data_IF_299603322732
#
_entry.id   IF_299603322732
#
_cell.length_a   1.000
_cell.length_b   1.000
_cell.length_c   1.000
_cell.angle_alpha   90.00
_cell.angle_beta   90.00
_cell.angle_gamma   90.00
#
_symmetry.space_group_name_H-M   'P 1'
#
loop_
_entity.id
_entity.type
_entity.pdbx_description
1 polymer ?
#
# COMPACT_ATOMS: atom_id res chain seq x y z
N UNK A 1 -37.39 46.64 10.21
CA UNK A 1 -36.87 44.83 10.84
C UNK A 1 -35.70 44.40 10.31
N UNK A 2 -34.27 45.05 10.92
CA UNK A 2 -33.14 44.53 10.65
C UNK A 2 -32.49 44.15 12.59
N UNK A 3 -33.25 43.92 13.58
CA UNK A 3 -33.12 43.43 14.48
C UNK A 3 -32.68 41.81 14.74
N UNK A 4 -33.41 41.07 13.69
CA UNK A 4 -33.91 39.53 13.90
C UNK A 4 -32.66 39.05 12.89
N UNK A 5 -32.36 39.32 11.83
CA UNK A 5 -31.11 39.18 10.99
C UNK A 5 -29.63 39.18 11.78
N UNK A 6 -29.60 40.32 12.78
CA UNK A 6 -28.26 39.71 13.49
C UNK A 6 -28.15 39.36 14.28
N UNK A 7 -29.45 39.08 15.57
CA UNK A 7 -29.15 37.50 16.20
C UNK A 7 -29.14 36.37 15.92
N UNK A 8 -29.69 35.90 14.31
CA UNK A 8 -29.38 34.73 13.82
C UNK A 8 -27.61 35.12 12.68
N UNK A 9 -27.32 35.85 12.83
CA UNK A 9 -25.75 36.11 12.58
C UNK A 9 -24.51 35.85 13.27
N UNK A 10 -25.26 36.22 14.44
CA UNK A 10 -24.73 36.03 15.99
C UNK A 10 -24.34 34.27 16.57
N UNK A 11 -25.74 33.93 16.16
CA UNK A 11 -25.75 32.94 16.62
C UNK A 11 -24.97 31.74 15.96
N UNK A 12 -25.05 31.99 14.67
CA UNK A 12 -24.08 31.18 13.52
C UNK A 12 -22.82 31.34 13.47
N UNK A 13 -22.34 32.76 13.95
CA UNK A 13 -21.21 32.33 14.28
C UNK A 13 -20.41 31.78 15.33
N UNK A 14 -20.97 31.66 16.26
CA UNK A 14 -21.16 31.31 17.47
C UNK A 14 -21.01 29.46 17.46
N UNK A 15 -22.32 29.17 16.71
CA UNK A 15 -22.08 27.86 16.39
C UNK A 15 -20.69 27.18 15.71
N UNK A 16 -20.33 27.70 14.34
CA UNK A 16 -19.21 28.18 13.83
C UNK A 16 -18.03 27.70 14.61
N UNK A 17 -17.98 28.59 15.54
CA UNK A 17 -16.81 28.93 16.68
C UNK A 17 -16.66 27.68 17.56
N UNK A 18 -17.03 27.53 18.26
CA UNK A 18 -17.50 25.94 19.02
C UNK A 18 -17.35 25.19 18.00
N UNK A 19 -17.67 24.62 16.64
CA UNK A 19 -17.20 23.64 16.38
C UNK A 19 -16.29 23.59 15.77
N UNK A 20 -15.18 24.43 15.26
CA UNK A 20 -14.05 24.52 15.05
C UNK A 20 -13.69 24.46 16.54
N UNK A 21 -13.53 24.67 17.79
CA UNK A 21 -13.08 24.32 19.14
C UNK A 21 -12.50 23.07 19.18
N UNK A 22 -14.24 22.08 19.19
CA UNK A 22 -14.72 21.22 19.16
C UNK A 22 -13.63 19.92 18.08
N UNK A 23 -13.67 20.59 16.70
CA UNK A 23 -12.47 19.97 15.67
C UNK A 23 -11.41 19.78 16.30
N UNK A 24 -10.58 21.25 16.68
CA UNK A 24 -9.51 21.24 16.96
C UNK A 24 -9.10 20.43 18.27
N UNK A 25 -10.19 20.56 19.66
CA UNK A 25 -9.51 19.61 20.20
C UNK A 25 -9.54 18.05 20.30
N UNK A 26 -10.66 17.80 19.48
CA UNK A 26 -10.39 16.24 18.58
C UNK A 26 -9.33 16.04 18.01
N UNK A 27 -9.01 16.82 16.94
CA UNK A 27 -7.59 16.41 16.40
C UNK A 27 -6.03 16.35 17.20
N UNK A 28 -6.51 17.67 18.15
CA UNK A 28 -5.26 17.47 18.88
C UNK A 28 -4.83 16.25 20.00
N UNK A 29 -6.15 15.81 20.51
CA UNK A 29 -6.01 14.78 21.24
C UNK A 29 -5.40 13.24 20.16
N UNK A 30 -5.84 13.24 18.89
CA UNK A 30 -5.89 12.20 18.36
C UNK A 30 -4.46 12.61 17.69
N UNK A 31 -3.56 13.50 17.73
CA UNK A 31 -2.16 13.97 17.06
C UNK A 31 -1.23 13.46 18.64
N UNK A 32 -1.95 13.36 19.70
CA UNK A 32 -0.93 13.12 21.17
C UNK A 32 -1.45 11.50 21.33
N UNK A 33 -2.42 10.58 21.01
CA UNK A 33 -2.76 9.74 21.01
C UNK A 33 -1.35 8.81 20.20
N UNK A 34 -1.15 9.34 18.84
CA UNK A 34 -0.58 8.97 17.30
C UNK A 34 0.90 9.62 18.11
N UNK A 35 1.17 10.20 18.31
CA UNK A 35 3.30 10.63 19.36
C UNK A 35 3.15 9.73 20.78
N UNK A 36 1.84 9.51 21.10
CA UNK A 36 2.27 8.52 22.37
C UNK A 36 2.29 7.11 21.63
N UNK A 37 2.21 6.51 20.21
CA UNK A 37 2.30 5.56 19.97
C UNK A 37 3.48 5.15 19.20
N UNK A 38 3.75 6.34 18.42
CA UNK A 38 5.26 6.51 17.62
C UNK A 38 6.08 6.64 18.75
N UNK A 39 6.21 7.30 20.61
CA UNK A 39 6.63 6.98 20.89
C UNK A 39 7.54 5.65 21.96
N UNK A 40 5.66 4.67 21.90
CA UNK A 40 6.06 3.48 22.39
C UNK A 40 6.53 2.76 21.74
N UNK A 41 6.42 2.67 20.33
CA UNK A 41 6.94 1.94 19.04
C UNK A 41 8.28 2.23 18.61
N UNK A 42 9.04 3.43 19.26
CA UNK A 42 10.56 3.99 19.19
C UNK A 42 10.64 4.22 20.43
N UNK A 43 10.87 3.51 21.69
CA UNK A 43 11.94 3.68 22.87
C UNK A 43 13.16 4.66 22.34
N UNK A 44 13.30 6.16 23.47
CA UNK A 44 14.41 6.50 23.35
C UNK A 44 15.98 5.88 23.33
N UNK A 45 16.93 5.40 22.71
CA UNK A 45 17.83 5.23 22.93
C UNK A 45 18.17 5.71 24.41
N UNK A 46 18.10 4.60 25.52
CA UNK A 46 19.08 4.45 26.98
C UNK A 46 20.16 5.51 26.66
N UNK A 47 21.03 6.21 27.13
CA UNK A 47 21.91 6.56 27.20
C UNK A 47 22.66 5.80 27.83
N UNK A 48 23.50 4.63 26.97
CA UNK A 48 24.39 3.82 27.34
C UNK A 48 25.24 3.74 26.51
N UNK A 49 26.42 4.46 27.17
CA UNK A 49 28.04 4.20 26.46
C UNK A 49 28.22 4.42 25.13
N UNK A 50 28.96 5.67 24.77
CA UNK A 50 29.84 6.04 23.89
C UNK A 50 30.64 4.84 23.31
N UNK A 51 30.50 4.24 22.28
CA UNK A 51 31.21 3.30 21.34
C UNK A 51 30.85 2.02 20.18
N UNK A 52 29.80 2.65 19.59
CA UNK A 52 29.25 2.09 18.02
C UNK A 52 28.44 2.47 17.66
N UNK A 53 29.93 3.66 17.05
CA UNK A 53 28.67 5.13 15.74
C UNK A 53 29.16 3.93 14.27
N UNK A 54 30.07 2.99 14.04
CA UNK A 54 30.35 2.43 12.98
C UNK A 54 29.59 0.73 12.89
N UNK A 55 28.77 0.26 13.45
CA UNK A 55 27.60 -0.23 13.58
C UNK A 55 26.43 -0.26 13.42
N UNK A 56 25.97 0.81 13.54
CA UNK A 56 24.47 1.66 13.30
C UNK A 56 24.08 1.71 11.57
N UNK A 57 24.85 2.26 10.88
CA UNK A 57 25.34 2.87 9.08
C UNK A 57 24.88 1.39 8.53
N UNK A 58 25.44 0.13 8.92
CA UNK A 58 25.19 -0.51 8.06
C UNK A 58 23.52 -1.68 8.68
N UNK A 59 23.10 -1.32 9.83
CA UNK A 59 21.70 -1.52 9.88
C UNK A 59 20.22 -0.93 9.64
N UNK A 60 20.80 0.33 9.38
CA UNK A 60 19.65 0.78 8.39
C UNK A 60 19.02 0.29 7.35
N UNK A 61 20.29 0.19 6.15
CA UNK A 61 19.69 -0.44 4.90
C UNK A 61 19.28 -1.85 4.91
N UNK A 62 20.04 -2.65 5.83
CA UNK A 62 18.86 -4.03 6.38
C UNK A 62 17.64 -4.12 7.00
N UNK A 63 17.72 -2.80 7.23
CA UNK A 63 16.54 -2.48 8.38
C UNK A 63 15.54 -2.29 6.67
N UNK A 64 15.71 -1.42 6.09
CA UNK A 64 15.15 -0.68 4.86
C UNK A 64 14.70 -2.03 3.93
N UNK A 65 16.08 -2.60 3.62
CA UNK A 65 15.66 -4.22 2.57
C UNK A 65 14.59 -5.54 3.83
N UNK A 66 15.18 -5.05 4.56
CA UNK A 66 13.89 -6.48 5.11
C UNK A 66 12.33 -5.36 5.07
N UNK A 67 12.19 -4.11 5.04
CA UNK A 67 10.83 -3.61 5.27
C UNK A 67 10.36 -4.09 4.20
N UNK A 68 11.00 -3.05 2.86
CA UNK A 68 10.37 -3.58 1.51
C UNK A 68 10.29 -4.91 0.99
N UNK A 69 11.06 -5.96 1.66
CA UNK A 69 10.83 -7.37 1.50
C UNK A 69 9.34 -7.67 2.48
N UNK A 70 8.94 -7.76 3.15
CA UNK A 70 8.11 -7.48 3.83
C UNK A 70 6.83 -7.11 3.49
N UNK A 71 6.96 -5.67 2.84
CA UNK A 71 5.95 -4.94 1.98
C UNK A 71 5.79 -5.86 0.51
N UNK A 72 6.97 -6.10 0.01
CA UNK A 72 5.87 -6.61 -1.13
C UNK A 72 5.64 -8.05 -1.11
N UNK A 73 6.08 -8.72 -0.03
CA UNK A 73 5.39 -10.08 0.81
C UNK A 73 3.90 -10.03 1.23
N UNK A 74 3.54 -8.78 1.89
CA UNK A 74 2.14 -8.46 2.67
C UNK A 74 1.67 -7.68 1.31
N UNK A 75 2.09 -7.15 0.19
CA UNK A 75 0.72 -6.79 -0.79
C UNK A 75 -0.21 -7.70 -1.14
N UNK A 76 -1.33 -7.15 -0.43
CA UNK A 76 -2.57 -8.15 -1.04
C UNK A 76 -2.23 -8.00 -2.52
N UNK A 77 -2.16 -9.30 -2.75
CA UNK A 77 -2.09 -9.82 -4.55
C UNK A 77 -3.82 -9.16 -4.84
N UNK A 78 -3.94 -7.47 -5.19
CA UNK A 78 -4.99 -7.37 -5.66
C UNK A 78 -5.79 -8.59 -7.15
N UNK A 79 -6.63 -8.71 -6.76
CA UNK A 79 -6.87 -9.70 -7.52
C UNK A 79 -7.18 -8.89 -9.22
N UNK A 80 -6.43 -9.18 -9.79
CA UNK A 80 -6.34 -8.98 -11.11
C UNK A 80 -7.60 -8.65 -11.89
N UNK A 81 -8.12 -7.64 -12.92
CA UNK A 81 -9.76 -7.87 -12.60
C UNK A 81 -9.76 -8.57 -13.48
N UNK A 82 -10.68 -9.28 -13.78
CA UNK A 82 -11.50 -10.66 -14.34
C UNK A 82 -11.13 -10.27 -15.88
N UNK A 83 -11.04 -9.21 -16.54
CA UNK A 83 -10.52 -9.41 -17.58
C UNK A 83 -9.55 -9.63 -18.23
N UNK A 84 -8.36 -8.97 -17.52
CA UNK A 84 -7.18 -9.68 -17.28
C UNK A 84 -6.93 -11.25 -17.18
N UNK A 85 -7.10 -11.26 -16.25
CA UNK A 85 -7.34 -13.04 -15.96
C UNK A 85 -7.55 -13.56 -17.19
N UNK A 86 -8.78 -13.17 -17.84
CA UNK A 86 -9.37 -14.20 -19.19
C UNK A 86 -8.78 -13.73 -19.83
N UNK A 87 -7.86 -12.38 -20.27
CA UNK A 87 -7.05 -12.08 -21.14
C UNK A 87 -5.72 -13.27 -21.45
N UNK A 88 -5.21 -13.11 -19.74
CA UNK A 88 -3.87 -14.15 -19.89
C UNK A 88 -4.74 -15.98 -20.09
N UNK A 89 -5.66 -15.99 -19.76
CA UNK A 89 -6.27 -17.47 -20.05
C UNK A 89 -6.53 -17.56 -21.85
N UNK A 90 -6.97 -16.66 -22.47
CA UNK A 90 -7.12 -16.65 -24.04
C UNK A 90 -5.46 -16.38 -24.78
N UNK A 91 -4.87 -15.82 -24.15
CA UNK A 91 -3.37 -15.86 -24.51
C UNK A 91 -2.58 -17.76 -24.67
N UNK A 92 -2.70 -18.30 -23.23
CA UNK A 92 -2.57 -19.34 -22.94
C UNK A 92 -3.17 -20.38 -23.97
N UNK A 93 -4.22 -20.24 -24.72
CA UNK A 93 -4.66 -21.06 -25.76
C UNK A 93 -4.17 -21.03 -27.04
N UNK A 94 -3.25 -19.61 -27.04
CA UNK A 94 -2.86 -19.08 -28.47
C UNK A 94 -3.59 -18.32 -28.80
N UNK A 95 -4.32 -17.58 -28.84
CA UNK A 95 -4.73 -16.47 -29.20
C UNK A 95 -3.79 -14.91 -29.37
N UNK A 96 -4.28 -14.55 -30.43
CA UNK A 96 -3.21 -13.10 -30.87
C UNK A 96 -3.42 -12.27 -29.89
N UNK A 97 -2.27 -11.22 -30.07
CA UNK A 97 -3.05 -10.13 -28.95
C UNK A 97 -3.80 -9.11 -29.76
N UNK A 98 -4.10 -9.20 -30.96
CA UNK A 98 -4.98 -8.52 -31.46
C UNK A 98 -6.64 -9.03 -31.62
N UNK A 99 -6.57 -10.36 -31.39
CA UNK A 99 -7.88 -10.87 -31.12
C UNK A 99 -8.59 -11.10 -29.88
N UNK A 100 -7.42 -11.05 -28.41
CA UNK A 100 -7.78 -10.34 -27.43
C UNK A 100 -8.34 -9.25 -27.14
N UNK A 101 -7.86 -8.15 -27.78
CA UNK A 101 -8.30 -6.52 -27.26
C UNK A 101 -9.61 -6.70 -28.26
N UNK A 102 -9.56 -6.98 -29.34
CA UNK A 102 -10.80 -7.26 -29.98
C UNK A 102 -12.30 -7.69 -29.17
N UNK A 103 -11.85 -8.78 -28.64
CA UNK A 103 -12.80 -9.61 -27.68
C UNK A 103 -13.48 -9.05 -26.73
N UNK A 104 -12.12 -8.68 -25.74
CA UNK A 104 -12.41 -7.60 -24.21
C UNK A 104 -12.41 -6.28 -24.41
N UNK A 105 -12.63 -5.45 -25.88
CA UNK A 105 -12.43 -4.07 -25.86
C UNK A 105 -11.29 -3.36 -25.25
N UNK A 106 -10.48 -3.83 -25.25
CA UNK A 106 -8.99 -3.67 -24.47
C UNK A 106 -8.41 -3.07 -25.22
N UNK A 107 -7.21 -1.83 -25.12
CA UNK A 107 -6.69 -1.24 -25.84
C UNK A 107 -5.49 -2.55 -26.89
N UNK A 108 -4.72 -2.34 -27.71
CA UNK A 108 -4.35 -3.68 -27.96
C UNK A 108 -2.53 -3.55 -27.56
N UNK A 109 -1.90 -2.54 -27.37
CA UNK A 109 -1.07 -1.97 -26.33
C UNK A 109 -0.90 -2.77 -25.25
N UNK A 110 -1.87 -2.11 -24.24
CA UNK A 110 -2.17 -3.09 -22.91
C UNK A 110 -2.15 -4.95 -22.96
N UNK A 111 -2.95 -4.81 -23.85
CA UNK A 111 -3.22 -6.71 -24.16
C UNK A 111 -1.77 -7.06 -24.62
N UNK A 112 -0.78 -6.50 -25.27
CA UNK A 112 0.34 -7.12 -25.39
C UNK A 112 1.22 -7.03 -24.50
N UNK A 113 1.63 -5.81 -23.49
CA UNK A 113 1.85 -5.95 -21.73
C UNK A 113 1.33 -6.91 -21.33
N UNK A 114 0.35 -7.27 -21.09
CA UNK A 114 -0.80 -8.30 -20.51
C UNK A 114 0.06 -10.25 -20.23
N UNK A 115 0.55 -10.09 -22.13
CA UNK A 115 0.52 -11.54 -22.68
C UNK A 115 2.20 -11.30 -21.71
N UNK A 116 3.21 -10.27 -22.39
CA UNK A 116 4.47 -10.51 -21.71
C UNK A 116 4.68 -10.53 -20.25
N UNK A 117 3.72 -10.39 -19.58
CA UNK A 117 3.78 -10.22 -18.48
C UNK A 117 3.14 -11.94 -17.89
N UNK A 118 1.91 -11.87 -18.14
CA UNK A 118 1.82 -13.42 -17.96
C UNK A 118 3.10 -14.79 -18.55
N UNK A 119 3.38 -14.51 -19.80
CA UNK A 119 4.41 -15.18 -20.08
C UNK A 119 5.88 -15.37 -18.71
N UNK A 120 6.28 -13.73 -18.48
CA UNK A 120 7.35 -13.69 -17.32
C UNK A 120 7.20 -14.28 -15.95
N UNK A 121 5.52 -14.44 -15.71
CA UNK A 121 5.07 -14.88 -14.62
C UNK A 121 5.51 -16.41 -14.24
N UNK A 122 5.11 -16.77 -16.00
CA UNK A 122 4.66 -18.52 -15.78
C UNK A 122 6.27 -19.23 -15.32
N UNK A 123 6.89 -18.53 -16.17
CA UNK A 123 8.69 -18.67 -15.78
C UNK A 123 9.49 -18.82 -14.52
N UNK A 124 8.76 -17.68 -13.32
CA UNK A 124 9.16 -17.77 -12.12
C UNK A 124 8.55 -18.61 -10.97
N UNK A 125 7.78 -19.81 -11.84
CA UNK A 125 6.65 -20.40 -10.86
C UNK A 125 7.24 -21.77 -11.42
N UNK A 126 8.51 -22.19 -11.62
CA UNK A 126 9.06 -23.29 -11.23
C UNK A 126 9.27 -24.05 -9.70
N UNK A 127 8.38 -25.36 -9.61
CA UNK A 127 8.87 -25.36 -8.20
C UNK A 127 10.39 -25.97 -7.76
N UNK A 128 10.71 -25.47 -6.32
CA UNK A 128 11.75 -25.99 -5.74
C UNK A 128 10.87 -26.96 -5.03
N UNK A 129 11.29 -28.37 -5.28
CA UNK A 129 11.00 -29.47 -4.49
C UNK A 129 10.22 -30.80 -5.09
N UNK A 130 11.12 -31.52 -6.27
CA UNK A 130 11.20 -32.66 -6.14
C UNK A 130 12.51 -33.30 -6.54
N UNK A 131 13.34 -33.34 -5.59
CA UNK A 131 14.57 -33.72 -6.02
C UNK A 131 14.70 -34.45 -4.40
N UNK A 132 14.06 -36.03 -3.86
CA UNK A 132 14.25 -36.81 -3.09
C UNK A 132 13.39 -37.82 -2.85
N UNK A 133 13.33 -38.38 -3.28
CA UNK A 133 12.29 -40.04 -2.99
C UNK A 133 12.48 -41.47 -3.54
N UNK A 134 13.95 -41.17 -4.72
CA UNK A 134 14.41 -42.11 -5.19
C UNK A 134 15.60 -42.39 -5.02
N UNK A 135 16.50 -42.89 -3.85
CA UNK A 135 17.74 -43.35 -3.63
C UNK A 135 17.42 -44.20 -1.72
N UNK A 136 17.16 -45.40 -1.77
CA UNK A 136 17.29 -46.72 -1.60
C UNK A 136 16.52 -47.59 -1.42
#
# INVERSE_FOLDING_TARGET
MPMSSLLIILMLTAVIGLAAVCAALVLALRLKRLQKQLRNDNPPPAEEGASHDKAADFQTPLRQATLLQRLQQNQPQRPAPDKYRLAAEMASQGMTAQQIADLLMLPPAEVRQLVSLSRAGRSKTLPAGTLDAAAT
#
